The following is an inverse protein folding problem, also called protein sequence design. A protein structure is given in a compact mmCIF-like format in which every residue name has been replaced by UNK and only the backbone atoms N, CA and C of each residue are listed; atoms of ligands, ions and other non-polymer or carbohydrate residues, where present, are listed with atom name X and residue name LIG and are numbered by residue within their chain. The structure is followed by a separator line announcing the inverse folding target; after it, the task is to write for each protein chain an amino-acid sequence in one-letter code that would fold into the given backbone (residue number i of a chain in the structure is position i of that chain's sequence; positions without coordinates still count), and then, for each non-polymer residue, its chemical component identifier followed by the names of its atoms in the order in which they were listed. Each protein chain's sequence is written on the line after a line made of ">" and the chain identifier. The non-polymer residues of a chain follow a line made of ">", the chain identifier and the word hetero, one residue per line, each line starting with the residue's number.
data_IF_861346013451
#
_entry.id   IF_861346013451
#
_cell.length_a   1.000
_cell.length_b   1.000
_cell.length_c   1.000
_cell.angle_alpha   90.00
_cell.angle_beta   90.00
_cell.angle_gamma   90.00
#
_symmetry.space_group_name_H-M   'P 1'
#
loop_
_entity.id
_entity.type
_entity.pdbx_description
1 polymer ?
#
# COMPACT_ATOMS: atom_id res chain seq x y z
N UNK A 1 -59.99 -26.49 -31.26
CA UNK A 1 -59.04 -26.87 -29.80
C UNK A 1 -57.52 -25.85 -30.20
N UNK A 2 -57.22 -25.15 -29.56
CA UNK A 2 -56.18 -24.47 -29.83
C UNK A 2 -54.77 -25.16 -28.83
N UNK A 3 -54.03 -25.64 -29.29
CA UNK A 3 -53.08 -26.48 -28.93
C UNK A 3 -51.60 -25.25 -28.41
N UNK A 4 -51.84 -25.13 -27.09
CA UNK A 4 -50.97 -24.32 -26.38
C UNK A 4 -49.61 -24.50 -26.43
N UNK A 5 -49.08 -23.28 -27.10
CA UNK A 5 -47.66 -23.38 -26.37
C UNK A 5 -47.15 -23.37 -25.34
N UNK A 6 -46.01 -24.60 -24.62
CA UNK A 6 -45.56 -24.01 -23.79
C UNK A 6 -43.91 -23.96 -24.28
N UNK A 7 -43.87 -22.59 -22.96
CA UNK A 7 -42.52 -22.37 -23.28
C UNK A 7 -41.58 -23.13 -22.42
N UNK A 8 -40.47 -23.47 -23.09
CA UNK A 8 -39.40 -24.07 -22.60
C UNK A 8 -38.81 -23.37 -21.41
N UNK A 9 -39.05 -23.60 -20.42
CA UNK A 9 -37.59 -22.85 -19.50
C UNK A 9 -36.32 -23.49 -19.43
N UNK A 10 -35.78 -22.93 -20.12
CA UNK A 10 -34.37 -23.23 -20.19
C UNK A 10 -33.13 -21.62 -20.27
N UNK A 11 -33.64 -20.50 -19.10
CA UNK A 11 -32.77 -19.71 -19.35
C UNK A 11 -32.72 -19.54 -17.76
N UNK A 12 -32.14 -20.25 -16.59
CA UNK A 12 -32.01 -19.94 -15.19
C UNK A 12 -30.58 -20.81 -15.26
N UNK A 13 -29.32 -20.28 -16.21
CA UNK A 13 -27.83 -20.84 -16.07
C UNK A 13 -26.51 -20.31 -16.16
N UNK A 14 -26.68 -19.24 -16.87
CA UNK A 14 -25.61 -17.96 -16.68
C UNK A 14 -25.35 -16.89 -15.58
N UNK A 15 -25.70 -17.07 -14.15
CA UNK A 15 -25.60 -15.67 -13.09
C UNK A 15 -25.12 -16.15 -12.14
N UNK A 16 -24.31 -17.38 -12.48
CA UNK A 16 -22.83 -17.73 -11.03
C UNK A 16 -21.46 -17.27 -11.71
N UNK A 17 -21.34 -17.39 -12.98
CA UNK A 17 -20.20 -16.92 -13.83
C UNK A 17 -19.51 -15.33 -13.88
N UNK A 18 -20.68 -14.60 -13.05
CA UNK A 18 -19.71 -13.15 -13.40
C UNK A 18 -19.06 -12.46 -11.83
N UNK A 19 -19.57 -13.28 -11.03
CA UNK A 19 -19.32 -12.80 -9.85
C UNK A 19 -17.88 -13.18 -9.04
N UNK A 20 -17.09 -13.99 -10.08
CA UNK A 20 -15.86 -14.88 -9.47
C UNK A 20 -14.56 -13.62 -9.87
N UNK A 21 -14.60 -12.10 -10.65
CA UNK A 21 -13.42 -12.06 -10.91
C UNK A 21 -13.27 -10.60 -10.30
N UNK A 22 -13.51 -10.36 -9.13
CA UNK A 22 -13.24 -9.42 -8.07
C UNK A 22 -13.07 -9.68 -6.84
N UNK A 23 -11.97 -10.15 -6.68
CA UNK A 23 -11.34 -10.93 -5.63
C UNK A 23 -9.50 -10.44 -6.18
N UNK A 24 -9.47 -9.47 -6.88
CA UNK A 24 -8.21 -8.91 -7.28
C UNK A 24 -8.38 -7.42 -6.55
N UNK A 25 -7.85 -7.51 -5.33
CA UNK A 25 -6.39 -7.63 -5.34
C UNK A 25 -6.69 -7.54 -3.26
N UNK A 26 -6.60 -8.45 -2.82
CA UNK A 26 -6.08 -8.15 -1.37
C UNK A 26 -4.29 -7.60 -1.54
N UNK A 27 -4.02 -6.26 -1.26
CA UNK A 27 -3.10 -5.60 -0.81
C UNK A 27 -1.61 -6.69 -0.42
N UNK A 28 -1.30 -7.06 -0.89
CA UNK A 28 0.48 -7.16 -0.22
C UNK A 28 1.06 -6.09 -0.79
N UNK A 29 0.70 -5.02 0.23
CA UNK A 29 1.86 -3.72 0.07
C UNK A 29 2.66 -4.13 0.82
N UNK A 30 4.20 -5.05 -0.10
CA UNK A 30 5.42 -5.23 0.38
C UNK A 30 5.58 -3.85 1.07
N UNK A 31 6.00 -4.53 2.85
CA UNK A 31 6.87 -3.26 3.18
C UNK A 31 8.23 -2.54 2.74
N UNK A 32 7.81 -1.48 2.59
CA UNK A 32 8.72 -0.71 1.58
C UNK A 32 9.33 0.43 2.62
N UNK A 33 11.28 0.28 2.43
CA UNK A 33 11.95 1.12 3.52
C UNK A 33 12.27 2.81 2.81
N UNK A 34 11.77 3.35 3.30
CA UNK A 34 12.35 5.08 2.83
C UNK A 34 12.74 5.88 3.59
N UNK A 35 13.64 6.69 3.13
CA UNK A 35 14.30 7.51 3.32
C UNK A 35 14.18 9.52 3.40
N UNK A 36 14.42 10.03 4.30
CA UNK A 36 13.44 11.08 4.69
C UNK A 36 15.08 12.17 4.30
N UNK A 37 14.85 12.90 2.92
CA UNK A 37 15.67 13.77 2.10
C UNK A 37 14.70 14.86 1.30
N UNK A 38 15.35 16.08 1.12
CA UNK A 38 14.75 17.18 0.49
C UNK A 38 13.29 17.34 0.93
N UNK A 39 13.20 17.30 1.79
CA UNK A 39 11.86 17.38 2.91
C UNK A 39 10.60 16.33 2.23
N UNK A 40 10.90 15.13 1.76
CA UNK A 40 10.45 14.36 1.34
C UNK A 40 10.72 12.82 1.76
N UNK A 41 9.38 11.89 2.04
CA UNK A 41 10.13 10.67 1.64
C UNK A 41 10.16 9.28 0.55
N UNK A 42 11.57 9.02 -0.08
CA UNK A 42 11.92 8.66 -1.14
C UNK A 42 12.15 7.37 -0.78
N UNK A 43 12.13 6.39 -2.01
CA UNK A 43 12.79 4.63 -1.72
C UNK A 43 13.68 4.71 -1.88
N UNK A 44 14.73 5.29 -2.85
CA UNK A 44 16.17 5.17 -2.44
C UNK A 44 16.70 5.93 -1.97
N UNK A 45 18.00 5.08 -0.95
CA UNK A 45 18.84 5.81 -0.65
C UNK A 45 19.79 7.14 -1.57
N UNK A 46 19.75 8.18 -0.14
CA UNK A 46 20.89 9.10 -1.17
C UNK A 46 22.63 8.69 -0.72
N UNK A 47 22.96 8.38 -2.03
CA UNK A 47 24.47 8.19 -2.38
C UNK A 47 25.57 9.19 -1.68
N UNK A 48 25.10 10.14 -1.51
CA UNK A 48 25.86 10.62 -0.96
C UNK A 48 25.58 11.53 0.47
N UNK A 49 24.71 11.13 0.81
CA UNK A 49 24.51 11.91 2.46
C UNK A 49 24.39 10.58 3.23
N UNK A 50 24.87 10.67 4.70
CA UNK A 50 24.59 9.78 5.51
C UNK A 50 24.29 10.67 6.72
N UNK A 51 23.03 9.04 7.41
CA UNK A 51 22.65 9.40 8.78
C UNK A 51 23.23 9.95 9.86
N UNK A 52 22.98 11.04 10.60
CA UNK A 52 23.60 12.07 11.24
C UNK A 52 22.63 11.81 12.13
N UNK A 53 23.27 11.26 13.83
CA UNK A 53 22.19 11.17 14.91
C UNK A 53 21.67 12.02 15.98
N UNK A 54 20.32 11.66 15.26
CA UNK A 54 19.33 12.74 15.73
C UNK A 54 18.70 12.14 16.88
N UNK A 55 18.36 12.61 17.70
CA UNK A 55 17.51 11.25 18.49
C UNK A 55 15.79 11.41 18.26
N UNK A 56 15.47 12.63 17.77
CA UNK A 56 13.64 12.89 17.72
C UNK A 56 13.30 12.27 16.09
N UNK A 57 14.72 11.94 15.28
CA UNK A 57 14.17 11.69 13.84
C UNK A 57 14.46 10.74 13.26
N UNK A 58 13.98 10.82 12.10
CA UNK A 58 13.87 9.14 11.05
C UNK A 58 14.53 9.62 10.21
N UNK A 59 15.64 9.00 9.97
CA UNK A 59 16.66 8.82 8.64
C UNK A 59 16.17 8.19 7.85
N UNK A 60 16.05 6.77 8.16
CA UNK A 60 15.07 5.43 6.98
C UNK A 60 14.14 4.99 8.30
N UNK A 61 12.82 4.53 7.57
CA UNK A 61 11.88 3.57 8.16
C UNK A 61 11.29 2.42 7.20
N UNK A 62 10.55 1.37 7.59
CA UNK A 62 9.82 0.77 6.75
C UNK A 62 8.70 1.24 6.91
N UNK A 63 7.86 1.20 6.00
CA UNK A 63 6.30 1.17 6.11
C UNK A 63 5.85 -0.13 5.13
N UNK A 64 4.49 0.16 5.58
CA UNK A 64 3.78 -0.91 4.96
C UNK A 64 2.69 -0.32 3.69
N UNK A 65 2.29 1.03 4.06
CA UNK A 65 2.20 1.68 3.07
C UNK A 65 3.09 3.25 2.39
N UNK A 66 2.63 4.01 1.61
CA UNK A 66 3.67 4.84 1.48
C UNK A 66 3.35 5.60 2.52
N UNK A 67 4.28 6.57 3.16
CA UNK A 67 4.09 7.58 4.14
C UNK A 67 3.14 8.75 4.31
N UNK A 68 2.16 9.06 4.69
CA UNK A 68 1.15 10.12 4.83
C UNK A 68 1.71 11.51 5.50
N UNK A 69 3.10 11.48 6.51
CA UNK A 69 3.48 12.33 6.87
C UNK A 69 4.56 12.83 5.29
N UNK A 70 4.92 14.39 6.40
CA UNK A 70 5.92 15.53 5.68
C UNK A 70 6.96 15.41 6.44
N UNK A 71 6.98 14.64 7.22
CA UNK A 71 8.10 14.77 8.68
C UNK A 71 8.54 13.21 8.83
N UNK A 72 9.85 14.21 9.56
CA UNK A 72 11.01 12.90 9.55
C UNK A 72 10.60 12.13 11.28
N UNK A 73 9.62 13.28 12.35
CA UNK A 73 9.99 13.42 13.28
C UNK A 73 9.41 12.08 13.99
N UNK A 74 9.78 11.79 14.66
CA UNK A 74 9.34 10.10 15.41
C UNK A 74 7.82 10.11 15.82
N UNK A 75 7.58 11.25 16.29
CA UNK A 75 6.21 11.57 16.68
C UNK A 75 4.97 10.91 15.49
N UNK A 76 5.36 12.14 14.61
CA UNK A 76 5.09 12.37 13.80
C UNK A 76 4.79 11.02 12.35
N UNK A 77 5.56 10.10 13.11
CA UNK A 77 5.52 8.66 12.09
C UNK A 77 5.25 7.18 12.70
N UNK A 78 3.99 7.32 13.41
CA UNK A 78 3.80 6.25 14.85
C UNK A 78 3.27 4.81 13.84
N UNK A 79 3.26 4.39 12.01
CA UNK A 79 3.78 3.32 11.66
C UNK A 79 4.98 3.05 11.18
N UNK A 80 5.94 3.62 11.59
CA UNK A 80 7.67 3.68 11.28
C UNK A 80 7.73 2.26 11.88
N UNK A 81 8.06 1.30 11.10
CA UNK A 81 8.97 -0.08 11.68
C UNK A 81 10.35 0.10 10.82
N UNK A 82 11.47 -0.89 11.98
CA UNK A 82 12.97 -0.99 11.48
C UNK A 82 13.60 0.28 11.19
N UNK A 83 13.71 1.55 12.16
CA UNK A 83 13.71 2.80 12.01
C UNK A 83 15.09 3.20 12.33
N UNK A 84 15.80 3.39 11.40
CA UNK A 84 17.05 4.24 11.48
C UNK A 84 16.83 5.87 12.02
N UNK A 85 17.58 5.68 13.31
CA UNK A 85 17.09 7.31 14.11
C UNK A 85 18.14 8.17 13.81
N UNK A 86 18.11 9.60 13.28
CA UNK A 86 18.93 10.23 12.61
C UNK A 86 18.47 11.03 11.67
N UNK A 87 19.27 12.28 11.58
CA UNK A 87 18.92 12.73 9.97
C UNK A 87 20.02 12.47 8.95
N UNK A 88 19.37 12.43 7.75
CA UNK A 88 20.34 13.03 6.34
C UNK A 88 21.16 14.28 6.53
N UNK A 89 22.32 14.09 6.35
CA UNK A 89 23.11 15.24 6.42
C UNK A 89 24.14 15.06 5.08
#
# INVERSE_FOLDING_TARGET
>A
MKNSKKINGGILGIAAALALVFTQSAFTSAATRYYFYDNQWQTSAPSSQTCVSDPQRLCSAVFDTPPTSKSNLISENPAADEVQIGKLQ
#
